data_IF_891403559866
#
_entry.id   IF_891403559866
#
_cell.length_a   1.000
_cell.length_b   1.000
_cell.length_c   1.000
_cell.angle_alpha   90.00
_cell.angle_beta   90.00
_cell.angle_gamma   90.00
#
_symmetry.space_group_name_H-M   'P 1'
#
loop_
_entity.id
_entity.type
_entity.pdbx_description
1 polymer ?
#
# COMPACT_ATOMS: atom_id res chain seq x y z
N UNK A 1 -4.18 -34.59 -7.49
CA UNK A 1 -4.53 -33.19 -7.47
C UNK A 1 -4.48 -32.57 -8.94
N UNK A 2 -4.36 -31.98 -9.74
CA UNK A 2 -3.93 -31.32 -10.94
C UNK A 2 -3.35 -29.71 -10.15
N UNK A 3 -1.49 -29.83 -10.32
CA UNK A 3 -0.76 -29.20 -9.87
C UNK A 3 -1.60 -27.20 -10.44
N UNK A 4 -1.59 -26.33 -9.05
CA UNK A 4 -2.54 -25.61 -9.54
C UNK A 4 -2.16 -24.45 -10.29
N UNK A 5 -1.59 -24.73 -10.82
CA UNK A 5 -1.00 -23.31 -12.32
C UNK A 5 -2.11 -23.45 -13.30
N UNK A 6 -2.85 -22.80 -13.34
CA UNK A 6 -3.59 -21.98 -14.53
C UNK A 6 -2.55 -20.99 -15.07
N UNK A 7 -2.43 -21.36 -16.29
CA UNK A 7 -1.64 -19.96 -17.22
C UNK A 7 -3.00 -19.50 -17.68
N UNK A 8 -2.77 -18.54 -16.72
CA UNK A 8 -3.58 -17.24 -16.70
C UNK A 8 -2.25 -15.94 -18.28
N UNK A 9 -3.01 -16.15 -19.26
CA UNK A 9 -2.49 -14.82 -19.99
C UNK A 9 -3.31 -13.71 -19.86
N UNK A 10 -2.91 -13.06 -19.28
CA UNK A 10 -3.76 -11.71 -18.86
C UNK A 10 -3.19 -10.82 -20.57
N UNK A 11 -3.72 -10.37 -21.11
CA UNK A 11 -3.65 -9.75 -22.70
C UNK A 11 -2.82 -8.21 -21.78
N UNK A 12 -2.23 -7.43 -22.64
CA UNK A 12 -1.03 -6.09 -22.26
C UNK A 12 -2.87 -5.32 -21.91
N UNK A 13 -3.65 -5.00 -22.39
CA UNK A 13 -5.07 -3.71 -22.14
C UNK A 13 -5.33 -4.39 -21.07
N UNK A 14 -6.39 -5.22 -20.55
CA UNK A 14 -6.18 -5.59 -19.20
C UNK A 14 -4.90 -5.59 -18.10
N UNK A 15 -3.93 -5.84 -18.43
CA UNK A 15 -2.91 -5.36 -17.44
C UNK A 15 -2.33 -4.02 -17.39
N UNK A 16 -2.85 -2.94 -18.46
CA UNK A 16 -3.22 -1.88 -18.05
C UNK A 16 -3.91 -1.25 -17.69
N UNK A 17 -4.91 -1.60 -17.55
CA UNK A 17 -6.39 -1.53 -16.81
C UNK A 17 -6.28 -2.14 -15.34
N UNK A 18 -6.12 -2.78 -15.46
CA UNK A 18 -5.25 -3.33 -13.63
C UNK A 18 -4.60 -2.55 -13.31
N UNK A 19 -3.36 -1.84 -13.73
CA UNK A 19 -2.14 -1.19 -13.32
C UNK A 19 -2.70 -0.05 -12.94
N UNK A 20 -3.75 0.97 -14.06
CA UNK A 20 -3.90 2.01 -13.92
C UNK A 20 -5.37 2.31 -12.28
N UNK A 21 -6.15 1.37 -12.01
CA UNK A 21 -6.35 0.95 -10.96
C UNK A 21 -5.74 1.09 -9.84
N UNK A 22 -4.26 0.92 -9.48
CA UNK A 22 -3.89 1.08 -8.43
C UNK A 22 -2.59 2.01 -8.62
N UNK A 23 -2.48 2.89 -9.82
CA UNK A 23 -1.29 3.77 -9.81
C UNK A 23 -0.90 5.34 -9.06
N UNK A 24 -2.05 5.19 -7.85
CA UNK A 24 -1.95 6.05 -6.78
C UNK A 24 -1.89 5.08 -5.72
N UNK A 25 -1.01 4.44 -5.39
CA UNK A 25 -0.71 3.76 -4.77
C UNK A 25 0.56 3.70 -3.76
N UNK A 26 0.80 3.42 -2.75
CA UNK A 26 2.47 3.07 -2.47
C UNK A 26 2.44 1.70 -1.18
N UNK A 27 3.10 0.73 -1.58
CA UNK A 27 3.47 -0.19 -1.03
C UNK A 27 4.44 0.03 0.17
N UNK A 28 3.99 -0.49 1.64
CA UNK A 28 4.75 0.26 2.62
C UNK A 28 4.87 -1.10 3.64
N UNK A 29 5.72 -1.18 4.69
CA UNK A 29 6.23 -2.17 5.75
C UNK A 29 6.97 -1.92 6.60
N UNK A 30 6.38 -2.01 7.88
CA UNK A 30 6.96 -1.46 8.93
C UNK A 30 8.30 -2.52 9.55
N UNK A 31 9.32 -1.49 9.87
CA UNK A 31 10.66 -2.56 10.16
C UNK A 31 10.80 -2.95 11.83
N UNK A 32 11.52 -3.95 11.74
CA UNK A 32 11.58 -4.35 13.54
C UNK A 32 10.05 -4.68 14.37
N UNK A 33 8.89 -4.95 13.56
CA UNK A 33 7.94 -4.81 14.57
C UNK A 33 6.58 -5.73 13.08
N UNK A 34 6.12 -6.62 13.71
CA UNK A 34 4.82 -6.83 13.12
C UNK A 34 4.00 -6.02 13.52
N UNK A 35 3.07 -5.42 12.60
CA UNK A 35 1.66 -4.58 12.82
C UNK A 35 0.67 -5.41 12.75
N UNK A 36 -0.99 -5.22 13.30
CA UNK A 36 -2.24 -6.15 12.38
C UNK A 36 -2.54 -4.50 11.38
N UNK A 37 -3.49 -4.83 10.67
CA UNK A 37 -3.84 -4.78 9.38
C UNK A 37 -4.33 -3.66 9.80
N UNK A 38 -5.43 -3.35 11.23
CA UNK A 38 -6.10 -2.45 11.69
C UNK A 38 -5.30 -1.23 12.86
N UNK A 39 -4.26 -1.58 12.60
CA UNK A 39 -3.53 -0.95 14.01
C UNK A 39 -3.01 0.03 12.96
N UNK A 40 -2.31 -0.43 11.68
CA UNK A 40 -1.18 -0.13 10.86
C UNK A 40 -2.55 0.78 10.16
N UNK A 41 -3.41 0.74 9.71
CA UNK A 41 -4.39 1.36 9.01
C UNK A 41 -5.18 2.73 9.53
N UNK A 42 -5.34 2.81 11.10
CA UNK A 42 -5.73 3.97 12.00
C UNK A 42 -4.63 5.12 11.81
N UNK A 43 -3.55 3.79 11.92
CA UNK A 43 -1.81 5.19 12.33
C UNK A 43 -1.71 6.06 11.11
N UNK A 44 -1.58 5.02 9.68
CA UNK A 44 -1.46 5.78 8.27
C UNK A 44 -2.43 7.02 8.06
N UNK A 45 -4.07 6.54 8.23
CA UNK A 45 -5.48 7.34 8.09
C UNK A 45 -5.10 8.92 9.27
N UNK A 46 -4.70 8.78 10.60
CA UNK A 46 -4.11 9.66 11.19
C UNK A 46 -2.57 10.74 10.34
N UNK A 47 -1.62 9.74 9.74
CA UNK A 47 -0.50 10.22 9.44
C UNK A 47 -0.86 10.88 8.36
N UNK A 48 -1.46 10.36 7.22
CA UNK A 48 -1.46 10.55 5.57
C UNK A 48 -2.88 11.21 4.63
N UNK A 49 -3.92 10.90 5.77
CA UNK A 49 -4.75 11.09 5.13
C UNK A 49 -5.41 12.52 5.53
N UNK A 50 -4.63 13.36 5.06
CA UNK A 50 -5.04 15.18 5.39
C UNK A 50 -6.25 15.51 5.05
N UNK A 51 -6.15 15.44 3.36
CA UNK A 51 -7.53 15.82 2.00
C UNK A 51 -8.43 14.40 1.90
N UNK A 52 -8.23 13.67 1.68
CA UNK A 52 -8.97 12.42 1.51
C UNK A 52 -8.96 11.14 2.25
N UNK A 53 -9.21 10.02 1.74
CA UNK A 53 -9.45 8.66 2.47
C UNK A 53 -8.16 7.97 1.86
N UNK A 54 -7.40 7.51 2.16
CA UNK A 54 -7.39 6.12 2.33
C UNK A 54 -8.09 4.62 2.25
N UNK A 55 -7.45 3.61 1.55
CA UNK A 55 -7.27 2.16 1.78
C UNK A 55 -6.20 1.32 1.91
N UNK A 56 -6.46 0.09 2.90
CA UNK A 56 -5.14 -0.33 3.10
C UNK A 56 -5.83 -1.83 3.01
N UNK A 57 -4.78 -2.43 2.10
CA UNK A 57 -5.05 -3.99 1.75
C UNK A 57 -3.60 -4.71 2.00
N UNK A 58 -3.42 -5.55 3.22
CA UNK A 58 -2.65 -6.80 3.28
C UNK A 58 -2.13 -7.61 1.97
N UNK A 59 -0.66 -7.10 1.51
CA UNK A 59 -0.85 -7.78 0.62
C UNK A 59 0.51 -9.31 0.54
N UNK A 60 0.10 -9.76 2.15
CA UNK A 60 1.25 -10.78 2.89
C UNK A 60 3.03 -10.13 3.22
N UNK A 61 3.19 -11.23 4.05
CA UNK A 61 4.98 -10.62 4.32
C UNK A 61 5.20 -9.48 4.99
N UNK A 62 4.02 -8.90 5.59
CA UNK A 62 4.20 -7.84 6.48
C UNK A 62 3.87 -6.63 5.33
N UNK A 63 4.03 -6.95 4.32
CA UNK A 63 3.94 -5.56 3.34
C UNK A 63 2.60 -5.24 3.09
N UNK A 64 2.18 -3.91 2.99
CA UNK A 64 0.42 -3.12 2.37
C UNK A 64 0.69 -2.45 1.52
N UNK A 65 -0.71 -2.58 0.97
CA UNK A 65 -0.65 -1.49 -0.12
C UNK A 65 -1.66 -0.61 0.51
N UNK A 66 -1.01 0.43 0.06
CA UNK A 66 -1.84 1.72 0.52
C UNK A 66 -2.60 2.40 -0.62
N UNK A 67 -4.00 2.67 -1.02
CA UNK A 67 -4.38 3.40 -1.96
C UNK A 67 -5.15 4.83 -1.59
N UNK A 68 -4.27 5.77 -2.22
CA UNK A 68 -4.61 7.12 -2.06
C UNK A 68 -6.12 7.52 -3.03
N UNK A 69 -7.11 8.34 -2.20
CA UNK A 69 -7.91 9.22 -3.12
C UNK A 69 -7.67 10.89 -3.56
N UNK A 70 -6.76 11.12 -2.87
CA UNK A 70 -6.19 12.05 -2.68
C UNK A 70 -5.13 12.21 -3.80
N UNK A 71 -4.50 12.97 -4.19
CA UNK A 71 -3.01 13.32 -4.94
C UNK A 71 -1.80 13.91 -3.74
N UNK A 72 -2.61 15.25 -3.41
CA UNK A 72 -1.59 15.62 -2.44
C UNK A 72 -1.18 14.96 -1.04
N UNK A 73 -2.11 14.04 -0.28
CA UNK A 73 -2.17 13.14 0.05
C UNK A 73 -0.87 11.88 -0.06
N UNK A 74 -1.05 11.57 -1.47
CA UNK A 74 -0.30 10.76 -1.73
C UNK A 74 1.49 11.03 -1.85
N UNK A 75 1.95 12.59 -2.49
CA UNK A 75 2.68 13.48 -2.66
C UNK A 75 3.12 13.49 -1.37
N UNK A 76 2.49 13.43 -0.05
CA UNK A 76 2.50 13.85 1.04
C UNK A 76 3.19 12.65 1.42
N UNK A 77 2.77 11.37 1.73
CA UNK A 77 3.11 10.42 2.37
C UNK A 77 3.99 9.70 1.71
N UNK A 78 4.81 10.25 0.15
CA UNK A 78 5.49 9.82 -0.28
C UNK A 78 7.17 10.37 -0.50
N UNK A 79 6.91 11.67 -0.02
CA UNK A 79 8.09 12.65 0.09
C UNK A 79 8.07 13.57 1.44
N UNK A 80 7.38 13.37 2.31
CA UNK A 80 7.54 13.99 3.79
C UNK A 80 8.45 13.00 4.84
N UNK A 81 8.59 12.11 4.00
CA UNK A 81 9.38 10.94 5.24
C UNK A 81 11.04 11.61 5.70
N UNK A 82 10.98 10.79 6.36
CA UNK A 82 11.44 9.28 6.81
C UNK A 82 10.09 8.81 7.33
N UNK A 83 9.10 8.13 7.52
CA UNK A 83 7.62 7.58 8.54
C UNK A 83 8.42 6.70 9.61
N UNK A 84 7.60 7.16 11.05
CA UNK A 84 7.65 6.24 11.52
C UNK A 84 6.11 5.43 12.69
N UNK A 85 6.00 4.68 12.65
CA UNK A 85 5.05 4.10 13.78
C UNK A 85 5.33 3.38 14.89
N UNK A 86 5.03 3.82 16.42
CA UNK A 86 5.60 2.96 17.26
C UNK A 86 6.96 2.82 17.29
N UNK A 87 7.61 3.90 17.14
CA UNK A 87 9.40 4.20 17.10
C UNK A 87 9.95 3.36 16.15
N UNK A 88 9.46 2.18 15.02
CA UNK A 88 9.63 1.65 14.25
C UNK A 88 9.89 2.36 12.73
N UNK A 89 10.49 2.49 11.97
CA UNK A 89 10.71 2.97 10.60
C UNK A 89 9.70 1.87 9.76
N UNK A 90 8.89 3.32 8.83
CA UNK A 90 8.03 2.49 7.92
C UNK A 90 8.83 2.84 6.29
N UNK A 91 9.18 1.59 5.80
CA UNK A 91 9.41 1.82 4.69
C UNK A 91 8.25 1.94 3.34
N UNK A 92 8.42 2.62 2.42
CA UNK A 92 7.66 3.26 1.19
C UNK A 92 8.38 2.77 0.16
N UNK A 93 7.08 2.09 -0.64
CA UNK A 93 7.96 1.56 -2.25
C UNK A 93 7.32 2.08 -3.13
N UNK A 94 6.77 2.37 -4.52
CA UNK A 94 6.00 2.54 -5.43
C UNK A 94 6.31 1.71 -6.43
#
# INVERSE_FOLDING_TARGET
MPNGLLNLIIGESIQKEIREEWWNSLIVKLLGRKISLLALKRRLETMWAKMGSIEVIDLGGDFFLVRFFNSEDLDYGLMEGPWKILDHYLTVQF
#
